data_IF_366670500470
#
_entry.id   IF_366670500470
#
_cell.length_a   1.000
_cell.length_b   1.000
_cell.length_c   1.000
_cell.angle_alpha   90.00
_cell.angle_beta   90.00
_cell.angle_gamma   90.00
#
_symmetry.space_group_name_H-M   'P 1'
#
loop_
_entity.id
_entity.type
_entity.pdbx_description
1 polymer ?
#
# COMPACT_ATOMS: atom_id res chain seq x y z
N UNK A 1 10.60 30.57 -16.70
CA UNK A 1 11.30 29.52 -16.19
C UNK A 1 10.26 28.58 -15.97
N UNK A 2 9.81 27.62 -16.21
CA UNK A 2 8.60 26.75 -15.51
C UNK A 2 9.57 25.91 -14.57
N UNK A 3 9.65 25.85 -13.11
CA UNK A 3 10.04 24.99 -11.97
C UNK A 3 9.34 23.74 -12.54
N UNK A 4 9.45 23.16 -13.74
CA UNK A 4 9.69 21.52 -13.45
C UNK A 4 10.02 20.90 -12.22
N UNK A 5 8.69 20.92 -11.03
CA UNK A 5 9.16 19.83 -10.19
C UNK A 5 9.53 18.94 -10.86
N UNK A 6 10.70 18.53 -10.77
CA UNK A 6 10.94 16.65 -11.50
C UNK A 6 10.46 16.06 -10.47
N UNK A 7 8.88 15.41 -10.43
CA UNK A 7 8.36 14.44 -9.38
C UNK A 7 9.72 13.09 -9.92
N UNK A 8 10.65 13.21 -8.81
CA UNK A 8 11.58 11.76 -8.93
C UNK A 8 10.75 11.09 -8.04
N UNK A 9 9.57 10.27 -8.89
CA UNK A 9 9.26 8.82 -8.34
C UNK A 9 10.48 8.07 -7.88
N UNK A 10 10.60 7.67 -6.47
CA UNK A 10 11.60 6.61 -6.64
C UNK A 10 10.99 5.07 -6.23
N UNK A 11 10.73 4.91 -7.28
CA UNK A 11 9.32 3.94 -7.57
C UNK A 11 10.40 2.57 -6.00
N UNK A 12 11.16 2.35 -6.24
CA UNK A 12 12.24 1.52 -5.30
C UNK A 12 11.79 1.47 -3.76
N UNK A 13 11.50 2.79 -3.50
CA UNK A 13 11.19 3.37 -2.19
C UNK A 13 9.33 2.88 -2.14
N UNK A 14 8.87 3.12 -3.14
CA UNK A 14 7.43 3.01 -3.35
C UNK A 14 6.92 1.90 -2.74
N UNK A 15 8.04 0.79 -3.47
CA UNK A 15 7.67 -0.96 -3.43
C UNK A 15 8.36 -1.71 -2.18
N UNK A 16 9.00 -0.68 -1.66
CA UNK A 16 9.42 -1.32 -0.14
C UNK A 16 8.40 -0.71 0.45
N UNK A 17 7.95 0.44 0.40
CA UNK A 17 6.55 0.75 1.60
C UNK A 17 5.33 -0.06 1.23
N UNK A 18 5.68 0.00 -0.30
CA UNK A 18 4.30 -1.03 -0.22
C UNK A 18 3.97 -2.71 0.46
N UNK A 19 5.47 -3.17 0.12
CA UNK A 19 5.49 -4.35 0.60
C UNK A 19 5.61 -4.50 2.42
N UNK A 20 6.10 -3.62 2.97
CA UNK A 20 6.20 -3.14 4.69
C UNK A 20 4.50 -3.21 4.76
N UNK A 21 3.77 -2.12 4.30
CA UNK A 21 2.20 -1.92 4.64
C UNK A 21 1.25 -3.05 4.70
N UNK A 22 1.47 -3.76 3.21
CA UNK A 22 1.01 -4.93 2.90
C UNK A 22 1.16 -6.36 3.97
N UNK A 23 2.34 -6.46 4.21
CA UNK A 23 2.90 -7.42 5.35
C UNK A 23 2.64 -7.58 6.58
N UNK A 24 2.58 -6.01 6.92
CA UNK A 24 1.15 -5.46 8.31
C UNK A 24 0.47 -6.04 8.24
N UNK A 25 -0.83 -6.24 7.36
CA UNK A 25 -2.14 -6.22 6.90
C UNK A 25 -2.10 -7.92 6.91
N UNK A 26 -0.98 -9.14 6.56
CA UNK A 26 -0.96 -10.24 6.23
C UNK A 26 -0.80 -10.67 7.15
N UNK A 27 -0.36 -10.05 8.52
CA UNK A 27 0.30 -10.67 9.97
C UNK A 27 -0.60 -10.80 10.58
N UNK A 28 -0.77 -12.44 10.74
CA UNK A 28 -1.79 -12.98 11.73
C UNK A 28 -1.18 -12.84 13.52
N UNK A 29 -1.51 -11.67 13.78
CA UNK A 29 -1.12 -11.63 15.21
C UNK A 29 -2.82 -12.38 16.23
N UNK A 30 -2.73 -13.10 16.67
CA UNK A 30 -3.96 -13.07 18.07
C UNK A 30 -5.33 -13.55 17.12
N UNK A 31 -5.37 -14.70 16.32
CA UNK A 31 -6.23 -14.87 15.87
C UNK A 31 -6.83 -15.59 16.54
N UNK A 32 -7.79 -15.48 17.56
CA UNK A 32 -8.44 -16.72 18.61
C UNK A 32 -9.64 -17.74 17.46
N UNK A 33 -10.42 -16.53 17.13
CA UNK A 33 -11.47 -17.24 15.59
C UNK A 33 -11.68 -16.75 14.48
N UNK A 34 -11.91 -17.07 13.82
CA UNK A 34 -12.08 -16.41 12.45
C UNK A 34 -13.44 -15.03 12.36
N UNK A 35 -13.08 -14.09 12.12
CA UNK A 35 -13.69 -13.19 11.84
C UNK A 35 -13.97 -12.50 11.06
N UNK A 36 -15.22 -12.73 10.09
CA UNK A 36 -14.84 -12.02 8.33
C UNK A 36 -14.81 -10.42 7.97
N UNK A 37 -15.36 -9.77 9.37
CA UNK A 37 -15.11 -8.52 9.46
C UNK A 37 -14.36 -7.81 9.30
N UNK A 38 -12.84 -8.60 10.06
CA UNK A 38 -11.85 -8.26 10.03
C UNK A 38 -11.10 -8.68 8.59
N UNK A 39 -11.05 -9.78 8.65
CA UNK A 39 -10.52 -9.85 7.27
C UNK A 39 -11.20 -8.46 6.11
N UNK A 40 -12.21 -8.63 6.10
CA UNK A 40 -12.61 -7.32 5.06
C UNK A 40 -12.05 -6.29 5.60
N UNK A 41 -12.05 -5.80 6.55
CA UNK A 41 -11.14 -4.49 6.89
C UNK A 41 -9.74 -4.55 6.56
N UNK A 42 -8.82 -5.76 6.85
CA UNK A 42 -7.83 -5.99 6.55
C UNK A 42 -7.71 -6.13 4.29
N UNK A 43 -8.53 -6.68 4.10
CA UNK A 43 -8.63 -6.32 2.66
C UNK A 43 -8.89 -5.40 1.67
N UNK A 44 -9.89 -4.47 2.12
CA UNK A 44 -9.88 -2.78 2.57
C UNK A 44 -8.19 -2.10 1.92
N UNK A 45 -7.49 -2.30 3.54
CA UNK A 45 -6.10 -1.51 3.53
C UNK A 45 -5.33 -2.12 2.62
N UNK A 46 -5.25 -3.15 2.49
CA UNK A 46 -4.36 -3.50 0.97
C UNK A 46 -5.15 -3.21 -0.22
N UNK A 47 -6.34 -2.77 -0.58
CA UNK A 47 -6.70 -2.63 -1.69
C UNK A 47 -6.25 -0.65 -1.46
N UNK A 48 -6.47 -0.59 -0.62
CA UNK A 48 -6.11 1.48 -0.50
C UNK A 48 -4.67 1.57 -0.88
N UNK A 49 -3.64 0.98 -0.36
CA UNK A 49 -2.29 0.59 -0.81
C UNK A 49 -2.18 0.39 -1.93
N UNK A 50 -2.45 -0.97 -2.81
CA UNK A 50 -2.19 -1.02 -4.09
C UNK A 50 -2.82 0.23 -5.29
N UNK A 51 -3.64 0.95 -4.40
CA UNK A 51 -4.22 1.81 -5.51
C UNK A 51 -3.15 3.08 -4.77
N UNK A 52 -2.85 3.80 -4.48
CA UNK A 52 -1.75 4.23 -3.69
C UNK A 52 -0.35 4.12 -4.51
N UNK A 53 -0.07 3.05 -4.54
CA UNK A 53 1.39 2.66 -5.39
C UNK A 53 0.60 2.48 -6.90
N UNK A 54 -0.37 1.83 -7.45
CA UNK A 54 -0.77 2.39 -9.00
C UNK A 54 -0.78 3.68 -9.38
N UNK A 55 -1.28 4.74 -8.78
CA UNK A 55 -1.19 5.77 -8.31
C UNK A 55 0.13 6.88 -9.21
N UNK A 56 1.14 6.30 -8.26
CA UNK A 56 1.94 6.83 -8.03
C UNK A 56 2.88 6.20 -9.51
N UNK A 57 2.92 5.02 -9.56
CA UNK A 57 2.74 4.47 -10.77
C UNK A 57 2.68 5.18 -12.40
N UNK A 58 1.45 5.74 -11.76
CA UNK A 58 0.67 6.24 -13.32
C UNK A 58 1.01 7.94 -13.47
N UNK A 59 1.81 8.46 -12.06
CA UNK A 59 2.15 9.66 -12.53
C UNK A 59 3.44 9.97 -12.92
N UNK A 60 4.05 8.69 -13.25
CA UNK A 60 5.51 9.08 -14.58
C UNK A 60 5.37 9.35 -15.56
#
# INVERSE_FOLDING_TARGET
MEKSICATLDLSKSLSNFSSEVTKCLELTDITEWNGKILEEREGKIREIALILAGQCIAI
#
